data_IF_088846042857
#
_entry.id   IF_088846042857
#
_cell.length_a   1.000
_cell.length_b   1.000
_cell.length_c   1.000
_cell.angle_alpha   90.00
_cell.angle_beta   90.00
_cell.angle_gamma   90.00
#
_symmetry.space_group_name_H-M   'P 1'
#
loop_
_entity.id
_entity.type
_entity.pdbx_description
1 polymer ?
#
# COMPACT_ATOMS: atom_id res chain seq x y z
N UNK A 1 10.57 26.79 5.83
CA UNK A 1 10.25 25.71 6.55
C UNK A 1 11.32 25.37 7.44
N UNK A 2 10.97 25.42 8.57
CA UNK A 2 12.18 24.91 9.63
C UNK A 2 12.46 23.15 9.94
N UNK A 3 13.29 22.59 9.61
CA UNK A 3 12.94 21.28 9.48
C UNK A 3 13.57 20.67 10.83
N UNK A 4 13.09 20.43 12.19
CA UNK A 4 13.73 19.51 13.04
C UNK A 4 14.17 18.15 13.56
N UNK A 5 14.61 17.80 14.32
CA UNK A 5 15.77 16.02 13.99
C UNK A 5 15.02 15.78 15.48
N UNK A 6 14.39 15.53 16.08
CA UNK A 6 14.52 15.31 17.76
C UNK A 6 15.20 14.12 17.49
N UNK A 7 16.11 13.96 18.70
CA UNK A 7 16.81 12.49 19.46
C UNK A 7 16.01 11.91 20.07
N UNK A 8 14.98 12.51 20.27
CA UNK A 8 13.83 11.81 21.75
C UNK A 8 12.62 12.29 22.17
N UNK A 9 12.17 11.69 23.15
CA UNK A 9 10.66 12.49 23.27
C UNK A 9 10.17 13.13 23.72
N UNK A 10 11.22 14.00 24.61
CA UNK A 10 10.92 15.23 25.49
C UNK A 10 11.65 16.51 24.34
N UNK A 11 12.50 16.04 23.16
CA UNK A 11 12.69 17.27 22.68
C UNK A 11 11.75 17.53 21.47
N UNK A 12 10.87 15.76 21.14
CA UNK A 12 9.54 16.07 20.36
C UNK A 12 8.23 16.87 20.81
N UNK A 13 8.21 16.03 21.88
CA UNK A 13 7.05 17.00 23.47
C UNK A 13 7.38 18.76 23.25
N UNK A 14 8.55 18.65 23.17
CA UNK A 14 8.96 20.81 23.06
C UNK A 14 8.80 21.22 22.06
N UNK A 15 8.88 20.62 20.94
CA UNK A 15 8.75 20.47 19.45
C UNK A 15 7.09 21.14 19.63
N UNK A 16 6.36 20.32 20.09
CA UNK A 16 4.57 20.26 19.87
C UNK A 16 4.09 21.22 20.79
N UNK A 17 5.00 21.55 21.81
CA UNK A 17 4.62 23.01 22.52
C UNK A 17 5.15 23.79 22.21
N UNK A 18 5.99 24.24 21.52
CA UNK A 18 6.79 25.19 20.48
C UNK A 18 5.58 25.41 19.58
N UNK A 19 4.82 24.50 18.92
CA UNK A 19 4.15 24.76 17.45
C UNK A 19 3.07 24.94 18.19
N UNK A 20 2.32 25.12 19.43
CA UNK A 20 0.96 25.05 19.88
C UNK A 20 1.01 26.62 20.52
N UNK A 21 2.01 26.91 20.73
CA UNK A 21 2.29 28.45 21.64
C UNK A 21 1.93 29.67 20.29
N UNK A 22 2.77 28.93 19.32
CA UNK A 22 3.37 30.01 18.05
C UNK A 22 2.18 29.44 16.84
N UNK A 23 0.89 28.55 17.31
CA UNK A 23 0.00 28.60 16.35
C UNK A 23 0.59 27.89 15.23
N UNK A 24 1.41 27.30 15.42
CA UNK A 24 2.28 26.37 13.94
C UNK A 24 1.52 25.22 13.65
N UNK A 25 1.43 25.17 12.38
CA UNK A 25 1.34 23.71 12.17
C UNK A 25 2.41 23.01 11.86
N UNK A 26 2.29 21.18 12.53
CA UNK A 26 2.99 20.32 12.80
C UNK A 26 3.46 19.34 11.39
N UNK A 27 4.88 19.52 10.53
CA UNK A 27 4.48 18.98 9.60
C UNK A 27 5.39 17.55 9.53
N UNK A 28 4.80 16.54 9.21
CA UNK A 28 5.87 15.05 9.45
C UNK A 28 5.68 14.66 7.84
N UNK A 29 5.49 15.51 6.88
CA UNK A 29 5.73 15.29 5.59
C UNK A 29 6.17 16.86 4.72
N UNK A 30 6.63 16.62 3.63
CA UNK A 30 7.52 17.87 3.25
C UNK A 30 6.16 18.27 2.14
N UNK A 31 4.60 18.52 2.24
CA UNK A 31 3.88 19.03 1.73
C UNK A 31 3.27 20.36 1.53
N UNK A 32 4.17 21.44 2.38
CA UNK A 32 3.71 22.47 2.93
C UNK A 32 5.22 23.69 3.09
N UNK A 33 4.51 25.06 2.93
CA UNK A 33 5.45 25.83 2.37
C UNK A 33 5.95 26.38 4.07
N UNK A 34 4.90 26.47 4.94
CA UNK A 34 4.54 27.22 6.09
C UNK A 34 4.29 26.11 7.90
N UNK A 35 4.93 26.17 8.59
CA UNK A 35 5.14 25.16 9.91
C UNK A 35 6.29 24.74 9.86
N UNK A 36 5.82 23.96 11.43
CA UNK A 36 6.96 23.28 12.15
C UNK A 36 7.67 22.15 11.24
N UNK A 37 8.34 21.63 10.73
CA UNK A 37 8.59 20.19 10.28
C UNK A 37 9.33 19.84 11.51
N UNK A 38 9.03 18.15 11.35
CA UNK A 38 9.81 16.88 12.06
C UNK A 38 10.43 16.07 11.21
N UNK A 39 11.24 15.78 11.11
CA UNK A 39 12.11 14.48 10.88
C UNK A 39 12.29 13.64 11.34
N UNK A 40 11.78 12.16 11.43
CA UNK A 40 11.89 11.49 12.29
C UNK A 40 13.07 10.28 12.05
N UNK A 41 14.34 10.41 11.39
CA UNK A 41 15.35 10.01 10.78
C UNK A 41 15.93 9.51 11.60
N UNK A 42 15.86 10.14 13.02
CA UNK A 42 16.72 9.32 14.41
C UNK A 42 15.44 8.33 14.96
N UNK A 43 14.65 8.26 14.95
CA UNK A 43 13.98 6.94 15.34
C UNK A 43 13.40 5.76 14.28
N UNK A 44 15.07 5.21 14.05
CA UNK A 44 15.32 4.10 13.35
C UNK A 44 15.91 3.01 14.16
N UNK A 45 15.02 2.69 15.23
CA UNK A 45 15.63 1.53 15.67
C UNK A 45 14.22 0.05 15.82
N UNK A 46 15.18 -0.76 15.59
CA UNK A 46 14.31 -2.13 15.86
C UNK A 46 13.97 -2.60 16.93
N UNK A 47 13.48 -2.62 17.78
CA UNK A 47 13.14 -2.39 19.10
C UNK A 47 13.24 -3.67 19.72
N UNK A 48 12.50 -4.98 19.19
CA UNK A 48 12.42 -6.04 19.51
C UNK A 48 11.88 -6.84 18.53
N UNK A 49 12.43 -8.39 18.06
CA UNK A 49 12.06 -9.28 17.36
C UNK A 49 11.65 -10.49 17.79
N UNK A 50 10.53 -10.85 18.21
CA UNK A 50 9.73 -12.08 19.09
C UNK A 50 9.86 -13.22 18.55
N UNK A 51 10.56 -14.03 18.13
CA UNK A 51 10.51 -15.36 17.36
C UNK A 51 9.50 -16.21 17.73
N UNK A 52 8.73 -16.13 18.83
CA UNK A 52 8.28 -17.21 19.61
C UNK A 52 6.66 -16.31 19.28
N UNK A 53 6.11 -14.97 19.10
CA UNK A 53 4.94 -14.94 19.03
C UNK A 53 5.14 -14.37 17.57
N UNK A 54 6.04 -14.05 16.52
CA UNK A 54 6.14 -13.81 15.26
C UNK A 54 5.98 -12.61 15.31
N UNK A 55 6.59 -11.64 16.09
CA UNK A 55 6.37 -10.22 15.34
C UNK A 55 7.42 -9.34 16.13
N UNK A 56 7.53 -8.09 14.92
CA UNK A 56 8.69 -7.33 15.65
C UNK A 56 7.74 -5.82 15.81
N UNK A 57 8.99 -4.89 16.94
CA UNK A 57 8.43 -3.68 16.71
C UNK A 57 9.52 -3.00 16.44
N UNK A 58 8.97 -2.16 15.60
CA UNK A 58 10.38 -1.09 15.42
C UNK A 58 9.58 0.26 14.92
N UNK A 59 10.70 1.00 15.23
CA UNK A 59 10.07 2.94 15.11
C UNK A 59 10.03 3.19 13.43
N UNK A 60 9.57 4.30 13.59
CA UNK A 60 8.73 4.87 12.20
C UNK A 60 9.95 4.81 11.22
N UNK A 61 11.25 5.20 11.76
CA UNK A 61 12.32 5.43 10.43
C UNK A 61 12.37 4.35 9.67
N UNK A 62 12.23 3.29 10.60
CA UNK A 62 13.19 2.14 9.62
C UNK A 62 12.67 1.57 8.83
N UNK A 63 13.43 1.11 7.49
CA UNK A 63 12.70 1.01 6.71
C UNK A 63 12.39 -0.46 6.17
N UNK A 64 11.56 -1.29 5.06
CA UNK A 64 10.95 -2.01 4.97
C UNK A 64 12.44 -2.68 4.62
N UNK A 65 13.67 -2.04 3.90
CA UNK A 65 14.85 -3.41 3.85
C UNK A 65 15.62 -3.80 5.21
N UNK A 66 15.71 -2.62 6.15
CA UNK A 66 16.78 -3.23 7.30
C UNK A 66 15.58 -4.02 7.80
N UNK A 67 14.30 -3.87 8.28
CA UNK A 67 13.66 -4.37 8.57
C UNK A 67 13.43 -6.47 8.61
N UNK A 68 13.68 -6.08 6.97
CA UNK A 68 13.51 -7.65 6.31
C UNK A 68 15.07 -8.16 6.65
N UNK A 69 16.25 -7.49 6.49
CA UNK A 69 17.14 -7.99 7.10
C UNK A 69 17.36 -8.66 8.21
N UNK A 70 17.18 -7.67 9.24
CA UNK A 70 17.13 -8.26 10.38
C UNK A 70 16.26 -9.33 11.26
N UNK A 71 14.93 -9.59 10.39
CA UNK A 71 13.92 -10.79 10.54
C UNK A 71 14.19 -12.21 9.83
N UNK A 72 15.42 -11.98 9.11
CA UNK A 72 15.86 -12.59 7.80
C UNK A 72 17.21 -13.62 8.49
N UNK A 73 17.53 -13.07 9.66
CA UNK A 73 18.48 -13.66 10.11
C UNK A 73 17.84 -14.93 10.94
N UNK A 74 16.64 -14.55 11.48
CA UNK A 74 15.66 -15.37 12.23
C UNK A 74 15.24 -16.62 11.52
N UNK A 75 15.25 -16.50 10.02
CA UNK A 75 14.20 -16.97 9.73
C UNK A 75 12.88 -16.94 9.30
N UNK A 76 13.02 -15.45 9.80
CA UNK A 76 11.11 -15.04 9.26
C UNK A 76 11.87 -13.74 8.47
N UNK A 77 9.96 -13.59 8.56
CA UNK A 77 9.93 -12.62 6.96
C UNK A 77 8.58 -11.28 7.08
N UNK A 78 8.71 -10.62 7.02
CA UNK A 78 7.60 -9.35 6.72
C UNK A 78 6.78 -9.88 5.74
N UNK A 79 5.52 -9.61 6.19
CA UNK A 79 4.72 -10.33 4.93
C UNK A 79 4.14 -9.19 3.94
N UNK A 80 4.34 -7.99 4.22
CA UNK A 80 4.23 -7.26 3.58
C UNK A 80 5.19 -6.60 2.52
N UNK A 81 6.35 -7.15 2.66
CA UNK A 81 7.93 -6.58 2.27
C UNK A 81 7.58 -7.20 0.48
N UNK A 82 8.06 -6.52 0.10
CA UNK A 82 8.11 -6.96 -1.86
C UNK A 82 9.84 -5.95 -2.12
N UNK A 83 10.50 -6.12 -3.22
CA UNK A 83 11.87 -5.05 -3.20
C UNK A 83 11.51 -3.79 -3.57
N UNK A 84 10.25 -3.50 -4.26
CA UNK A 84 9.63 -1.99 -4.56
C UNK A 84 9.63 -1.30 -2.79
N UNK A 85 9.80 -2.00 -2.36
CA UNK A 85 9.56 -1.06 -1.09
C UNK A 85 10.37 -0.81 -0.11
N UNK A 86 11.62 -1.70 -0.45
CA UNK A 86 12.53 -1.77 0.13
C UNK A 86 13.29 -0.77 0.98
N UNK A 87 12.84 0.77 0.74
CA UNK A 87 13.29 2.15 0.79
C UNK A 87 12.95 2.68 1.65
N UNK A 88 11.39 1.80 1.46
CA UNK A 88 9.95 3.06 2.30
C UNK A 88 10.08 2.75 3.77
N UNK A 89 10.21 3.96 4.43
CA UNK A 89 10.27 3.44 6.01
C UNK A 89 8.81 3.10 6.48
N UNK A 90 8.76 2.63 7.50
CA UNK A 90 7.40 2.31 8.15
C UNK A 90 6.37 3.55 8.28
N UNK A 91 6.75 4.26 8.85
CA UNK A 91 6.04 5.65 8.91
C UNK A 91 5.02 5.51 7.94
N UNK A 92 6.22 6.42 6.84
CA UNK A 92 5.57 7.02 5.24
C UNK A 92 4.77 5.63 5.06
N UNK A 93 5.01 4.36 4.85
CA UNK A 93 4.04 3.21 4.59
C UNK A 93 2.25 3.26 5.47
N UNK A 94 2.85 3.26 6.42
CA UNK A 94 1.17 3.03 7.38
C UNK A 94 0.72 4.48 6.99
N UNK A 95 1.47 5.35 7.00
CA UNK A 95 0.73 7.05 6.94
C UNK A 95 -0.28 7.28 5.73
N UNK A 96 0.09 6.77 4.80
CA UNK A 96 -0.24 6.73 3.56
C UNK A 96 -0.68 5.69 2.76
N UNK A 97 -0.87 4.53 3.30
CA UNK A 97 -1.42 3.08 3.25
C UNK A 97 -0.87 2.89 1.73
N UNK A 98 -0.07 2.65 1.37
CA UNK A 98 0.45 2.08 0.37
C UNK A 98 -0.10 0.72 0.34
N UNK A 99 -0.13 0.51 -1.41
CA UNK A 99 -0.94 -0.36 -1.93
C UNK A 99 0.38 -1.91 -1.70
N UNK A 100 -0.38 -2.68 -1.19
CA UNK A 100 0.65 -3.68 -0.91
C UNK A 100 0.64 -5.02 -1.99
N UNK A 101 1.49 -5.07 -2.92
CA UNK A 101 1.46 -6.26 -3.78
C UNK A 101 1.32 -7.92 -3.05
N UNK A 102 1.73 -8.06 -1.99
CA UNK A 102 1.36 -9.41 -1.11
C UNK A 102 0.31 -9.34 -0.45
N UNK A 103 -0.99 -8.37 -0.58
CA UNK A 103 -2.38 -8.23 0.19
C UNK A 103 -3.32 -9.75 0.11
N UNK A 104 -3.39 -10.11 -1.05
CA UNK A 104 -3.89 -11.04 -1.63
C UNK A 104 -3.23 -12.65 -0.21
N UNK A 105 -1.63 -12.90 -0.47
CA UNK A 105 -1.27 -14.03 0.02
C UNK A 105 -1.52 -13.83 1.17
N UNK A 106 -1.00 -12.67 1.96
CA UNK A 106 -0.75 -12.35 3.43
C UNK A 106 -1.46 -11.83 3.85
N UNK A 107 -2.71 -11.38 3.22
CA UNK A 107 -3.98 -10.02 3.82
C UNK A 107 -3.62 -8.92 4.04
N UNK A 108 -4.23 -7.61 4.04
CA UNK A 108 -4.34 -6.05 3.75
C UNK A 108 -2.97 -5.61 5.12
N UNK A 109 -2.35 -4.61 5.10
CA UNK A 109 -1.48 -4.01 5.55
C UNK A 109 -1.59 -4.21 7.18
N UNK A 110 -3.17 -3.16 7.42
CA UNK A 110 -3.76 -3.00 8.39
C UNK A 110 -4.10 -4.56 9.21
N UNK A 111 -4.02 -4.90 8.54
CA UNK A 111 -4.32 -6.70 9.03
C UNK A 111 -2.64 -7.14 10.12
N UNK A 112 -1.84 -7.22 9.49
CA UNK A 112 -0.91 -7.33 10.10
C UNK A 112 -0.23 -6.44 11.34
N UNK A 113 -0.77 -5.87 11.46
CA UNK A 113 -0.14 -4.26 12.40
C UNK A 113 -0.88 -5.41 13.86
N UNK A 114 -0.45 -5.21 14.75
CA UNK A 114 -0.71 -5.86 16.46
C UNK A 114 -0.91 -4.58 17.23
N UNK A 115 -0.05 -3.72 17.16
CA UNK A 115 0.03 -2.55 18.05
C UNK A 115 0.43 -1.55 17.57
N UNK A 116 0.41 -0.10 18.21
CA UNK A 116 1.14 1.25 17.75
C UNK A 116 1.79 1.84 19.12
N UNK A 117 2.46 2.48 19.05
CA UNK A 117 3.13 3.47 19.86
C UNK A 117 2.93 4.98 18.97
N UNK A 118 1.61 5.62 19.72
CA UNK A 118 1.35 7.06 18.96
C UNK A 118 1.50 7.97 19.60
N UNK A 119 1.94 9.11 19.07
CA UNK A 119 1.80 10.48 19.46
C UNK A 119 0.67 11.59 18.98
N UNK A 120 -0.47 12.10 19.86
CA UNK A 120 -1.17 12.84 19.62
C UNK A 120 -0.52 14.21 19.60
N UNK A 121 -1.12 15.16 19.38
CA UNK A 121 -1.36 16.75 18.75
C UNK A 121 -0.87 17.11 20.61
N UNK A 122 -1.10 16.97 21.47
CA UNK A 122 -1.43 17.09 22.68
C UNK A 122 0.47 17.03 23.18
N UNK A 123 0.77 16.57 22.58
CA UNK A 123 2.41 15.38 23.08
C UNK A 123 1.65 13.88 24.17
N UNK A 124 0.87 13.26 24.22
CA UNK A 124 0.30 12.95 24.90
C UNK A 124 0.81 11.51 24.15
N UNK A 125 1.82 10.79 24.67
CA UNK A 125 1.75 9.39 24.25
C UNK A 125 1.23 8.27 24.22
N UNK A 126 0.16 7.20 23.32
CA UNK A 126 -0.45 6.12 23.77
C UNK A 126 0.27 5.09 23.71
N UNK A 127 -0.21 4.03 23.80
CA UNK A 127 0.26 2.98 23.87
C UNK A 127 -1.02 2.34 23.08
N UNK A 128 -1.02 1.62 21.98
CA UNK A 128 -2.25 0.99 21.30
C UNK A 128 -2.38 -0.13 20.82
N UNK A 129 -3.44 -1.42 21.40
CA UNK A 129 -3.12 -2.90 21.24
C UNK A 129 -1.49 -3.17 21.97
N UNK A 130 -1.50 -4.34 21.70
CA UNK A 130 -0.23 -5.36 22.07
C UNK A 130 0.10 -6.44 21.29
N UNK A 131 1.38 -7.17 21.62
CA UNK A 131 1.65 -8.44 20.84
C UNK A 131 0.82 -9.40 20.48
N UNK A 132 0.06 -9.60 21.01
CA UNK A 132 -1.45 -10.40 21.45
C UNK A 132 -2.26 -10.24 19.86
N UNK A 133 -2.34 -11.46 18.89
CA UNK A 133 -3.02 -11.47 17.52
C UNK A 133 -4.65 -11.50 17.94
N UNK A 134 -5.35 -11.09 19.38
CA UNK A 134 -6.30 -11.37 19.83
C UNK A 134 -6.65 -10.61 21.04
N UNK A 135 -7.20 -8.91 20.39
CA UNK A 135 -7.52 -8.25 21.63
C UNK A 135 -9.18 -8.51 21.46
N UNK A 136 -9.52 -8.95 22.55
CA UNK A 136 -11.08 -8.94 22.48
C UNK A 136 -11.75 -8.57 23.35
N UNK A 137 -11.32 -7.04 24.05
CA UNK A 137 -11.82 -6.53 24.85
C UNK A 137 -11.11 -4.61 24.85
N UNK A 138 -11.94 -4.29 23.48
CA UNK A 138 -12.19 -2.82 22.88
C UNK A 138 -12.17 -2.70 21.46
N UNK A 139 -12.06 -1.28 20.78
CA UNK A 139 -12.15 -0.69 19.37
C UNK A 139 -10.71 -0.90 18.96
N UNK A 140 -10.53 -1.39 17.47
CA UNK A 140 -9.49 -1.42 17.11
C UNK A 140 -8.42 -0.37 16.72
N UNK A 141 -8.10 -0.01 17.97
CA UNK A 141 -7.54 1.49 17.77
C UNK A 141 -6.51 1.48 17.03
N UNK A 142 -5.80 0.42 16.44
CA UNK A 142 -4.72 0.28 16.08
C UNK A 142 -4.95 1.08 14.47
N UNK A 143 -6.17 0.59 13.69
CA UNK A 143 -7.10 0.86 12.10
C UNK A 143 -7.51 2.45 12.72
N UNK A 144 -7.74 2.47 13.41
CA UNK A 144 -7.91 4.12 13.58
C UNK A 144 -7.09 4.78 13.37
N UNK A 145 -5.79 4.76 13.83
CA UNK A 145 -4.58 5.52 14.02
C UNK A 145 -3.45 5.88 12.47
N UNK A 146 -3.99 4.40 12.01
CA UNK A 146 -2.91 4.21 10.62
C UNK A 146 -4.33 4.83 9.41
N UNK A 147 -3.35 5.07 8.61
CA UNK A 147 -3.93 5.67 7.01
C UNK A 147 -5.04 7.24 7.36
N UNK A 148 -4.98 7.63 8.26
CA UNK A 148 -5.01 8.95 8.20
C UNK A 148 -4.61 10.59 8.22
N UNK A 149 -3.05 9.67 6.98
CA UNK A 149 -1.77 10.79 6.52
C UNK A 149 -1.71 11.68 8.20
N UNK A 150 -1.37 10.85 8.82
CA UNK A 150 -1.08 11.48 10.59
C UNK A 150 -1.45 13.09 11.01
N UNK A 151 -2.96 12.89 10.79
CA UNK A 151 -3.54 14.00 10.91
C UNK A 151 -4.35 13.96 12.23
N UNK A 152 -4.28 12.99 12.85
CA UNK A 152 -5.12 12.37 14.05
C UNK A 152 -3.87 12.05 14.92
N UNK A 153 -2.76 11.30 14.58
CA UNK A 153 -1.98 10.97 15.62
C UNK A 153 -0.73 10.60 14.98
N UNK A 154 0.51 10.56 15.60
CA UNK A 154 2.12 10.42 14.63
C UNK A 154 2.11 9.36 15.05
N UNK A 155 2.26 7.63 13.98
CA UNK A 155 2.70 7.41 15.01
C UNK A 155 4.72 6.96 14.63
N UNK A 156 4.64 6.53 16.57
CA UNK A 156 6.34 6.49 16.62
C UNK A 156 7.03 4.98 16.27
N UNK A 157 6.16 4.00 16.57
CA UNK A 157 6.45 2.46 16.33
C UNK A 157 5.35 2.07 16.40
N UNK A 158 5.31 0.92 15.67
CA UNK A 158 4.79 -0.39 14.45
C UNK A 158 5.10 -1.68 15.30
N UNK A 159 4.25 -2.35 15.90
CA UNK A 159 4.53 -3.82 16.01
C UNK A 159 3.47 -4.42 15.11
N UNK A 160 4.38 -5.43 14.56
CA UNK A 160 3.99 -5.85 12.84
C UNK A 160 4.04 -7.84 12.84
N UNK A 161 3.09 -8.44 12.66
CA UNK A 161 3.47 -9.78 12.56
C UNK A 161 4.40 -10.58 11.59
N UNK A 162 5.57 -11.45 11.83
CA UNK A 162 6.05 -11.83 11.05
C UNK A 162 5.50 -13.06 10.76
N UNK A 163 6.21 -13.95 9.43
CA UNK A 163 5.95 -15.02 9.15
C UNK A 163 6.89 -15.67 8.72
N UNK A 164 7.12 -16.84 8.50
CA UNK A 164 8.12 -18.12 8.34
C UNK A 164 8.94 -17.46 6.88
N UNK A 165 10.30 -17.37 6.78
CA UNK A 165 10.60 -17.41 5.60
C UNK A 165 10.52 -18.27 4.99
N UNK A 166 10.22 -18.31 3.91
CA UNK A 166 9.90 -19.90 2.29
C UNK A 166 11.06 -19.48 2.23
N UNK A 167 11.53 -20.64 1.81
CA UNK A 167 12.34 -21.19 1.07
C UNK A 167 12.92 -21.47 -0.01
N UNK A 168 12.07 -21.27 -1.15
CA UNK A 168 11.86 -20.84 -2.60
C UNK A 168 11.23 -19.48 -3.01
N UNK A 169 11.37 -18.91 -4.08
CA UNK A 169 11.07 -17.80 -4.52
C UNK A 169 11.31 -17.82 -5.62
N UNK A 170 9.97 -17.56 -6.83
CA UNK A 170 10.25 -17.82 -8.07
C UNK A 170 9.48 -16.82 -9.30
N UNK A 171 10.26 -15.96 -9.58
CA UNK A 171 9.23 -14.64 -10.86
C UNK A 171 8.58 -15.37 -11.65
N UNK A 172 7.80 -15.20 -12.76
CA UNK A 172 7.32 -15.86 -13.49
C UNK A 172 6.69 -14.39 -14.52
N UNK A 173 7.11 -14.48 -16.05
CA UNK A 173 6.25 -12.75 -16.45
C UNK A 173 5.79 -13.72 -18.22
N UNK A 174 5.20 -13.00 -18.52
CA UNK A 174 4.41 -13.01 -19.57
C UNK A 174 3.93 -11.47 -20.43
N UNK A 175 3.90 -11.34 -21.65
CA UNK A 175 3.27 -10.98 -22.63
C UNK A 175 1.71 -10.83 -23.02
N UNK A 176 0.89 -9.97 -22.59
CA UNK A 176 -0.39 -9.80 -22.15
C UNK A 176 -1.33 -8.88 -23.62
N UNK A 177 -1.39 -9.67 -24.72
CA UNK A 177 -2.43 -9.23 -26.17
C UNK A 177 -3.27 -8.53 -26.21
N UNK A 178 -3.79 -9.58 -25.54
CA UNK A 178 -5.71 -9.65 -24.97
C UNK A 178 -5.71 -9.58 -23.53
N UNK A 179 -5.93 -8.30 -22.90
CA UNK A 179 -6.53 -8.22 -21.65
C UNK A 179 -7.48 -9.21 -20.50
N UNK A 180 -8.70 -9.62 -21.72
CA UNK A 180 -9.52 -10.31 -21.59
C UNK A 180 -9.25 -12.05 -20.91
N UNK A 181 -8.29 -12.45 -22.02
CA UNK A 181 -7.35 -13.21 -20.82
C UNK A 181 -6.54 -13.33 -19.16
N UNK A 182 -6.61 -12.63 -18.92
CA UNK A 182 -6.33 -11.85 -17.51
C UNK A 182 -7.96 -12.52 -16.17
N UNK A 183 -8.67 -12.10 -16.73
CA UNK A 183 -9.97 -12.48 -16.14
C UNK A 183 -10.33 -14.07 -16.31
N UNK A 184 -9.67 -14.91 -17.29
CA UNK A 184 -9.66 -16.65 -17.60
C UNK A 184 -8.68 -17.30 -16.63
N UNK A 185 -7.32 -16.21 -16.89
CA UNK A 185 -6.17 -16.50 -15.51
C UNK A 185 -6.77 -16.81 -14.01
N UNK A 186 -7.40 -15.31 -13.68
CA UNK A 186 -7.90 -15.49 -12.36
C UNK A 186 -9.11 -16.28 -11.70
N UNK A 187 -9.76 -16.67 -12.72
CA UNK A 187 -10.77 -17.37 -12.98
C UNK A 187 -10.18 -19.19 -12.42
N UNK A 188 -9.13 -19.71 -13.32
CA UNK A 188 -8.57 -20.97 -13.38
C UNK A 188 -7.52 -20.98 -12.19
N UNK A 189 -6.82 -20.13 -11.63
CA UNK A 189 -5.90 -20.40 -10.22
C UNK A 189 -6.63 -20.18 -9.79
N UNK A 190 -7.86 -19.54 -9.37
CA UNK A 190 -8.48 -19.86 -8.00
C UNK A 190 -9.31 -21.26 -7.77
N UNK A 191 -9.79 -21.52 -9.03
CA UNK A 191 -10.58 -22.95 -9.20
C UNK A 191 -9.70 -23.95 -8.60
N UNK A 192 -7.97 -23.83 -8.52
CA UNK A 192 -7.47 -25.12 -8.18
C UNK A 192 -6.20 -24.04 -6.94
N UNK A 193 -6.97 -23.48 -6.18
CA UNK A 193 -6.71 -22.99 -5.47
C UNK A 193 -5.17 -22.17 -5.25
N UNK A 194 -4.94 -21.99 -6.57
CA UNK A 194 -3.38 -21.23 -6.64
C UNK A 194 -3.16 -19.50 -6.04
N UNK A 195 -2.08 -19.30 -5.13
CA UNK A 195 -2.28 -17.70 -4.90
C UNK A 195 -1.02 -17.38 -5.02
N UNK A 196 -0.61 -16.93 -5.90
CA UNK A 196 0.64 -16.52 -5.94
C UNK A 196 1.05 -15.23 -4.96
N UNK A 197 2.29 -15.02 -4.35
CA UNK A 197 2.47 -14.05 -3.20
C UNK A 197 1.77 -12.16 -4.07
N UNK A 198 2.51 -12.44 -5.77
CA UNK A 198 2.11 -11.41 -6.23
C UNK A 198 1.40 -11.89 -7.23
N UNK A 199 0.64 -10.86 -7.67
CA UNK A 199 0.30 -11.11 -9.71
C UNK A 199 -0.39 -9.61 -9.53
N UNK A 200 0.49 -9.76 -10.48
CA UNK A 200 0.23 -8.19 -11.25
C UNK A 200 0.47 -7.58 -13.07
N UNK A 201 -0.50 -7.26 -13.43
CA UNK A 201 -0.14 -6.70 -14.76
C UNK A 201 -0.05 -5.08 -14.70
N UNK A 202 0.54 -4.89 -15.82
CA UNK A 202 0.25 -3.48 -16.44
C UNK A 202 0.15 -3.38 -17.89
N UNK A 203 -0.06 -2.36 -18.20
CA UNK A 203 -0.76 -2.31 -19.77
C UNK A 203 0.59 -1.60 -20.46
N UNK A 204 0.50 -2.00 -22.17
CA UNK A 204 1.33 -1.48 -22.93
C UNK A 204 1.44 0.29 -22.72
N UNK A 205 0.73 0.95 -22.28
CA UNK A 205 0.77 2.52 -21.94
C UNK A 205 1.24 2.37 -20.61
N UNK A 206 1.13 1.91 -19.67
CA UNK A 206 2.67 1.99 -18.68
C UNK A 206 3.61 1.63 -19.22
N UNK A 207 3.84 0.02 -19.95
CA UNK A 207 5.03 0.04 -19.95
C UNK A 207 5.82 1.32 -21.05
N UNK A 208 5.28 1.98 -21.87
CA UNK A 208 5.39 3.18 -22.65
C UNK A 208 6.31 4.47 -21.78
N UNK A 209 5.50 4.52 -20.61
CA UNK A 209 5.97 5.44 -19.56
C UNK A 209 7.28 5.11 -18.90
N UNK A 210 7.47 3.35 -18.90
CA UNK A 210 8.62 3.27 -18.41
C UNK A 210 10.01 2.84 -19.42
N UNK A 211 9.56 3.80 -20.76
CA UNK A 211 10.47 3.72 -21.74
C UNK A 211 10.94 2.29 -22.59
N UNK A 212 9.70 1.52 -22.16
CA UNK A 212 10.05 -0.21 -22.40
C UNK A 212 9.12 -0.03 -24.22
N UNK A 213 10.03 -0.55 -24.95
CA UNK A 213 9.50 -0.57 -26.43
C UNK A 213 8.49 -1.82 -26.34
N UNK A 214 7.79 -2.06 -25.52
CA UNK A 214 6.97 -3.64 -25.34
C UNK A 214 5.92 -3.96 -26.35
N UNK A 215 5.73 -4.97 -27.11
CA UNK A 215 4.58 -4.83 -27.84
C UNK A 215 3.03 -5.44 -27.40
N UNK A 216 3.57 -5.26 -26.06
CA UNK A 216 2.18 -5.76 -25.28
C UNK A 216 2.13 -5.64 -23.55
N UNK A 217 1.07 -5.37 -22.91
CA UNK A 217 1.14 -5.32 -21.58
C UNK A 217 1.94 -6.59 -20.84
N UNK A 218 2.31 -6.35 -19.70
CA UNK A 218 3.39 -7.33 -18.94
C UNK A 218 2.64 -8.09 -17.59
N UNK A 219 2.36 -8.87 -17.55
CA UNK A 219 2.16 -10.06 -16.50
C UNK A 219 3.47 -10.59 -15.84
N UNK A 220 3.16 -9.75 -13.85
CA UNK A 220 4.46 -10.80 -13.13
C UNK A 220 3.16 -11.66 -12.38
N UNK A 221 3.45 -12.21 -12.26
CA UNK A 221 3.67 -13.47 -11.12
C UNK A 221 4.87 -13.94 -10.31
N UNK A 222 5.06 -13.32 -9.01
CA UNK A 222 5.99 -13.63 -7.74
C UNK A 222 5.15 -15.40 -7.12
N UNK A 223 5.99 -16.28 -7.17
CA UNK A 223 5.41 -17.37 -6.58
C UNK A 223 6.22 -18.42 -5.37
N UNK A 224 6.03 -18.43 -3.97
CA UNK A 224 6.88 -18.58 -2.60
C UNK A 224 6.51 -20.31 -2.21
N UNK A 225 7.57 -20.89 -1.95
CA UNK A 225 6.94 -21.79 -0.72
C UNK A 225 8.00 -22.89 -0.24
N UNK A 226 7.37 -23.84 0.01
CA UNK A 226 8.32 -25.35 -0.08
C UNK A 226 8.43 -25.76 -1.29
N UNK A 227 9.65 -26.12 -1.29
CA UNK A 227 10.26 -26.01 -2.64
C UNK A 227 9.19 -27.51 -3.79
N UNK A 228 8.70 -28.42 -2.69
CA UNK A 228 7.43 -29.49 -3.30
C UNK A 228 6.16 -28.92 -3.74
N UNK A 229 5.76 -28.04 -2.76
CA UNK A 229 4.45 -27.15 -3.15
C UNK A 229 5.08 -26.14 -4.23
N UNK A 230 6.00 -25.42 -4.51
CA UNK A 230 6.07 -24.24 -5.62
C UNK A 230 6.13 -24.97 -6.82
N UNK A 231 6.75 -26.17 -6.79
CA UNK A 231 7.15 -27.23 -8.09
C UNK A 231 5.55 -27.52 -8.67
N UNK A 232 4.87 -28.23 -7.57
CA UNK A 232 3.10 -28.55 -7.84
C UNK A 232 2.81 -27.31 -8.19
N UNK A 233 2.83 -26.05 -7.90
CA UNK A 233 1.81 -24.78 -8.30
C UNK A 233 2.42 -24.31 -9.59
N UNK A 234 3.69 -24.37 -9.64
CA UNK A 234 4.11 -23.95 -11.02
C UNK A 234 4.14 -24.83 -12.01
N UNK A 235 3.41 -26.27 -12.15
CA UNK A 235 3.11 -27.38 -13.10
C UNK A 235 1.82 -27.11 -12.82
N UNK A 236 1.19 -26.46 -12.55
CA UNK A 236 -0.28 -26.02 -12.66
C UNK A 236 -0.53 -24.94 -13.04
N UNK A 237 0.27 -23.59 -12.88
CA UNK A 237 0.04 -22.45 -13.76
C UNK A 237 0.53 -22.80 -15.15
N UNK A 238 1.65 -23.47 -15.24
CA UNK A 238 1.90 -23.94 -16.48
C UNK A 238 0.95 -24.52 -17.74
N UNK A 239 0.09 -25.12 -16.54
CA UNK A 239 -0.52 -26.02 -17.86
C UNK A 239 -2.04 -25.09 -17.81
N UNK A 240 -2.19 -24.33 -17.35
CA UNK A 240 -3.21 -23.24 -17.13
C UNK A 240 -2.75 -22.21 -17.98
N UNK A 241 -1.31 -21.58 -18.15
CA UNK A 241 -0.28 -20.61 -19.05
C UNK A 241 -0.97 -21.02 -20.62
N UNK A 242 -0.51 -22.57 -20.72
CA UNK A 242 -0.61 -23.44 -21.84
C UNK A 242 -2.25 -23.92 -22.56
N UNK A 243 -3.16 -23.97 -21.73
CA UNK A 243 -4.69 -23.49 -22.15
C UNK A 243 -4.99 -22.31 -22.33
N UNK A 244 -4.63 -21.51 -22.17
CA UNK A 244 -4.83 -19.82 -22.28
C UNK A 244 -4.07 -19.50 -23.43
N UNK A 245 -2.82 -20.00 -24.04
CA UNK A 245 -2.04 -19.70 -25.17
C UNK A 245 -0.70 -18.42 -24.31
N UNK A 246 -0.73 -18.25 -23.20
CA UNK A 246 0.12 -17.18 -22.28
C UNK A 246 1.30 -17.88 -22.56
N UNK A 247 2.21 -17.10 -23.35
CA UNK A 247 3.42 -17.40 -23.70
C UNK A 247 4.41 -16.58 -22.16
N UNK A 248 4.34 -17.91 -20.73
CA UNK A 248 4.08 -17.52 -19.76
C UNK A 248 6.19 -18.33 -19.96
N UNK A 249 6.96 -17.58 -18.89
CA UNK A 249 8.48 -17.90 -18.49
C UNK A 249 8.94 -18.03 -17.35
N UNK A 250 9.96 -18.08 -17.00
CA UNK A 250 10.99 -17.53 -15.99
C UNK A 250 11.23 -16.11 -16.14
N UNK A 251 11.34 -15.12 -14.95
CA UNK A 251 11.77 -13.88 -15.69
C UNK A 251 13.06 -14.18 -15.39
N UNK A 252 14.06 -13.63 -16.22
CA UNK A 252 15.58 -13.53 -16.35
C UNK A 252 16.21 -12.43 -15.39
N UNK A 253 15.11 -11.12 -15.02
CA UNK A 253 15.75 -9.77 -14.31
C UNK A 253 15.12 -9.74 -13.66
N UNK A 254 14.84 -10.74 -12.45
CA UNK A 254 13.78 -9.92 -11.64
C UNK A 254 14.12 -8.66 -10.78
N UNK A 255 15.61 -8.08 -11.02
CA UNK A 255 15.50 -6.85 -10.00
C UNK A 255 15.17 -5.70 -10.93
N UNK A 256 15.47 -5.70 -12.24
CA UNK A 256 14.87 -4.66 -13.35
C UNK A 256 13.12 -4.85 -13.16
N UNK A 257 12.78 -5.88 -12.93
CA UNK A 257 11.10 -5.77 -13.03
C UNK A 257 10.96 -5.30 -11.39
N UNK A 258 11.52 -5.57 -10.60
CA UNK A 258 11.03 -4.84 -9.40
C UNK A 258 11.83 -3.55 -9.21
N UNK A 259 12.66 -2.48 -10.08
CA UNK A 259 12.90 -1.64 -10.34
C UNK A 259 11.32 -0.61 -11.16
N UNK A 260 10.89 -1.65 -12.35
CA UNK A 260 9.50 -1.19 -12.81
C UNK A 260 8.66 -0.57 -12.48
N UNK A 261 8.42 -2.10 -11.08
CA UNK A 261 7.25 -1.77 -10.45
C UNK A 261 7.55 -0.68 -9.88
N UNK A 262 8.83 -0.44 -9.27
CA UNK A 262 8.90 0.97 -8.13
C UNK A 262 8.24 2.01 -8.80
N UNK A 263 8.87 2.30 -10.10
CA UNK A 263 8.99 3.09 -10.93
C UNK A 263 7.19 3.57 -11.44
N UNK A 264 6.62 2.36 -11.55
CA UNK A 264 4.71 2.31 -11.69
C UNK A 264 4.31 2.92 -10.94
N UNK A 265 4.58 2.37 -9.20
CA UNK A 265 4.28 3.36 -8.14
C UNK A 265 4.18 4.69 -8.03
N UNK A 266 5.66 5.10 -7.89
CA UNK A 266 6.17 6.52 -8.24
C UNK A 266 5.28 7.47 -8.88
N UNK A 267 4.53 7.01 -10.20
CA UNK A 267 3.60 7.50 -11.16
C UNK A 267 2.17 7.46 -10.79
N UNK A 268 1.99 6.34 -9.78
CA UNK A 268 0.42 6.45 -9.59
C UNK A 268 0.13 7.48 -8.68
N UNK A 269 -0.89 8.47 -9.17
CA UNK A 269 -1.28 9.39 -8.02
C UNK A 269 -2.23 8.11 -6.79
N UNK A 270 -2.10 8.64 -5.48
CA UNK A 270 -2.85 7.83 -4.77
C UNK A 270 -3.89 8.47 -4.55
N UNK A 271 -5.27 7.68 -5.11
CA UNK A 271 -6.57 8.03 -4.71
C UNK A 271 -6.91 7.60 -5.81
N UNK A 272 -6.07 7.42 -7.03
CA UNK A 272 -7.00 7.12 -8.69
C UNK A 272 -6.97 5.57 -9.09
N UNK A 273 -7.93 4.73 -8.03
CA UNK A 273 -7.60 3.48 -7.84
C UNK A 273 -9.36 2.84 -8.05
N UNK A 274 -9.73 2.01 -8.99
CA UNK A 274 -11.07 1.05 -8.81
C UNK A 274 -11.04 -0.41 -8.48
N UNK A 275 -11.62 -1.00 -7.64
CA UNK A 275 -12.13 -1.89 -7.52
C UNK A 275 -13.71 -2.87 -8.38
N UNK A 276 -12.60 -3.62 -8.97
CA UNK A 276 -13.99 -4.59 -9.82
C UNK A 276 -14.01 -6.13 -9.42
N UNK A 277 -14.77 -6.82 -9.56
CA UNK A 277 -15.06 -8.28 -9.31
C UNK A 277 -13.82 -8.50 -10.50
N UNK A 278 -13.32 -9.63 -9.86
CA UNK A 278 -12.16 -9.48 -10.85
C UNK A 278 -12.73 -10.51 -12.05
N UNK A 279 -13.46 -11.32 -12.08
CA UNK A 279 -14.18 -11.97 -13.10
C UNK A 279 -15.13 -11.04 -13.89
N UNK A 280 -15.20 -9.31 -14.04
CA UNK A 280 -15.85 -9.30 -14.41
C UNK A 280 -14.79 -7.52 -15.12
N UNK A 281 -13.61 -7.69 -15.07
CA UNK A 281 -13.30 -6.35 -15.51
C UNK A 281 -12.46 -6.55 -16.76
N UNK A 282 -12.95 -6.94 -18.27
CA UNK A 282 -12.36 -7.17 -18.89
C UNK A 282 -12.99 -6.10 -19.94
N UNK A 283 -14.01 -5.44 -19.79
CA UNK A 283 -14.65 -4.87 -20.52
C UNK A 283 -13.95 -3.15 -20.35
N UNK A 284 -13.67 -2.96 -18.73
CA UNK A 284 -12.62 -2.01 -18.08
C UNK A 284 -11.04 -2.05 -18.41
N UNK A 285 -10.73 -3.05 -19.08
CA UNK A 285 -9.31 -2.89 -19.16
C UNK A 285 -8.65 -2.61 -20.85
N UNK A 286 -10.11 -3.65 -21.16
CA UNK A 286 -10.37 -2.81 -22.86
C UNK A 286 -10.50 -1.66 -23.38
N UNK A 287 -11.11 -1.04 -22.60
CA UNK A 287 -11.56 0.49 -22.05
C UNK A 287 -10.02 1.49 -22.55
N UNK A 288 -9.94 1.30 -21.02
CA UNK A 288 -8.22 1.84 -20.97
C UNK A 288 -7.14 1.25 -22.08
N UNK A 289 -7.18 0.14 -22.45
CA UNK A 289 -6.50 0.14 -23.34
C UNK A 289 -6.81 1.20 -24.99
N UNK A 290 -7.84 1.15 -25.28
CA UNK A 290 -8.41 1.28 -26.15
C UNK A 290 -8.05 2.81 -26.08
N UNK A 291 -8.32 3.98 -24.96
CA UNK A 291 -7.77 5.32 -24.71
C UNK A 291 -6.24 5.42 -24.45
N UNK A 292 -5.82 4.15 -24.29
CA UNK A 292 -4.21 4.12 -24.17
C UNK A 292 -3.60 4.50 -22.47
N UNK A 293 -4.53 4.83 -21.81
CA UNK A 293 -4.24 4.80 -20.69
C UNK A 293 -3.60 4.07 -19.67
N UNK A 294 -2.67 4.81 -19.11
CA UNK A 294 -1.35 3.92 -18.37
C UNK A 294 -2.62 3.05 -17.40
N UNK A 295 -2.17 2.06 -16.44
CA UNK A 295 -2.76 1.62 -15.92
C UNK A 295 -1.59 -0.14 -14.93
N UNK A 296 -2.41 0.16 -14.06
CA UNK A 296 -1.54 -1.27 -13.44
C UNK A 296 -2.71 -1.95 -12.90
N UNK A 297 -2.62 -3.53 -13.17
CA UNK A 297 -3.68 -4.41 -12.42
C UNK A 297 -3.61 -5.40 -11.80
N UNK A 298 -4.23 -6.01 -10.51
CA UNK A 298 -4.03 -7.07 -9.87
C UNK A 298 -5.21 -8.07 -10.44
N UNK A 299 -5.20 -9.17 -11.39
CA UNK A 299 -6.12 -9.74 -11.57
C UNK A 299 -6.78 -10.67 -10.23
N UNK A 300 -6.01 -11.43 -9.24
CA UNK A 300 -6.95 -11.46 -8.53
C UNK A 300 -7.79 -11.18 -7.37
N UNK A 301 -7.13 -9.81 -6.96
CA UNK A 301 -7.68 -8.98 -6.47
C UNK A 301 -8.98 -8.01 -6.73
N UNK A 302 -8.87 -7.98 -7.99
CA UNK A 302 -9.64 -6.73 -8.76
C UNK A 302 -9.83 -5.56 -8.55
N UNK A 303 -8.34 -5.43 -8.19
CA UNK A 303 -7.67 -3.92 -7.97
C UNK A 303 -7.27 -3.17 -9.37
N UNK A 304 -7.49 -2.16 -9.62
CA UNK A 304 -6.95 -1.33 -10.73
C UNK A 304 -6.57 -0.01 -10.27
N UNK A 305 -5.52 0.56 -10.48
CA UNK A 305 -4.84 1.47 -10.48
C UNK A 305 -4.31 2.12 -11.81
N UNK A 306 -5.14 3.83 -11.49
CA UNK A 306 -4.77 4.57 -13.10
C UNK A 306 -3.68 5.01 -13.23
N UNK A 307 -2.35 4.93 -13.46
CA UNK A 307 -1.27 6.08 -14.18
C UNK A 307 -1.95 7.51 -14.53
N UNK A 308 -1.51 8.65 -14.09
CA UNK A 308 -2.46 9.95 -14.74
C UNK A 308 -1.04 10.37 -15.10
N UNK A 309 -0.96 10.35 -16.44
CA UNK A 309 -0.09 11.31 -17.44
C UNK A 309 -0.94 13.01 -17.37
N UNK A 310 -1.95 12.76 -17.02
CA UNK A 310 -3.41 13.84 -17.50
C UNK A 310 -4.65 13.06 -16.97
N UNK A 311 -4.79 12.94 -15.76
CA UNK A 311 -5.92 12.20 -15.14
C UNK A 311 -6.91 13.55 -15.23
N UNK A 312 -7.60 13.26 -16.52
CA UNK A 312 -9.58 13.77 -16.97
C UNK A 312 -9.86 13.55 -15.92
N UNK A 313 -10.97 14.40 -14.84
CA UNK A 313 -11.70 13.91 -13.70
C UNK A 313 -13.32 13.54 -14.27
N UNK A 314 -13.35 13.67 -15.51
CA UNK A 314 -14.77 13.24 -16.36
C UNK A 314 -14.38 11.90 -16.53
N UNK A 315 -13.08 11.28 -17.29
CA UNK A 315 -12.49 10.04 -17.11
C UNK A 315 -12.62 9.31 -15.82
N UNK A 316 -12.50 9.64 -14.67
CA UNK A 316 -12.25 8.96 -13.41
C UNK A 316 -13.53 9.01 -13.03
N UNK A 317 -14.46 9.50 -13.36
CA UNK A 317 -16.08 9.55 -12.79
C UNK A 317 -16.23 8.47 -13.92
N UNK A 318 -15.95 8.61 -14.69
CA UNK A 318 -16.65 6.95 -15.67
C UNK A 318 -16.65 6.11 -15.13
N UNK A 319 -14.70 5.68 -14.75
CA UNK A 319 -14.22 4.57 -14.13
C UNK A 319 -15.25 3.96 -13.10
N UNK A 320 -14.98 5.30 -12.39
CA UNK A 320 -16.12 4.90 -10.70
C UNK A 320 -17.30 4.09 -11.62
N UNK A 321 -17.86 4.96 -12.09
CA UNK A 321 -19.67 4.58 -12.15
C UNK A 321 -19.58 3.13 -13.31
N UNK A 322 -18.47 2.90 -14.08
CA UNK A 322 -18.50 1.46 -14.56
C UNK A 322 -17.87 0.36 -13.35
N UNK A 323 -17.22 0.93 -12.63
CA UNK A 323 -17.01 -0.05 -11.41
C UNK A 323 -17.82 -0.26 -10.68
N UNK A 324 -18.79 0.48 -10.23
CA UNK A 324 -19.97 0.46 -9.63
C UNK A 324 -21.05 -0.65 -10.60
N UNK A 325 -21.06 -0.42 -10.85
CA UNK A 325 -22.44 -1.06 -12.33
C UNK A 325 -22.25 -2.05 -12.37
N UNK A 326 -20.25 -2.98 -12.10
CA UNK A 326 -19.91 -3.98 -12.14
C UNK A 326 -20.21 -4.52 -10.71
N UNK A 327 -20.67 -4.31 -9.95
CA UNK A 327 -20.56 -4.40 -8.22
C UNK A 327 -19.48 -4.44 -7.82
N UNK A 328 -18.28 -3.28 -8.13
CA UNK A 328 -17.41 -2.84 -7.52
C UNK A 328 -17.13 -1.93 -7.10
N UNK A 329 -16.29 -1.05 -6.77
CA UNK A 329 -15.78 -0.06 -5.56
C UNK A 329 -15.46 1.43 -6.86
N UNK A 330 -15.69 2.18 -7.05
CA UNK A 330 -15.47 3.31 -7.54
C UNK A 330 -14.55 4.15 -6.64
N UNK A 331 -13.62 4.98 -6.21
CA UNK A 331 -12.64 5.93 -5.42
C UNK A 331 -12.23 4.83 -4.22
N UNK A 332 -12.16 3.74 -4.93
CA UNK A 332 -11.99 2.17 -3.70
C UNK A 332 -10.57 2.59 -3.27
N UNK A 333 -9.58 3.29 -3.21
CA UNK A 333 -7.86 3.34 -2.73
C UNK A 333 -8.43 4.62 -1.70
N UNK A 334 -9.55 5.69 -2.11
CA UNK A 334 -10.02 6.86 -1.55
C UNK A 334 -11.00 6.34 -0.39
N UNK A 335 -11.90 4.97 -0.30
CA UNK A 335 -12.44 4.81 0.50
C UNK A 335 -11.86 4.01 1.60
N UNK A 336 -10.81 2.66 0.68
CA UNK A 336 -9.49 2.42 1.56
C UNK A 336 -8.69 3.38 2.31
N UNK A 337 -8.21 4.06 2.28
CA UNK A 337 -7.15 5.02 3.07
C UNK A 337 -8.04 5.70 3.89
N UNK A 338 -9.19 6.36 3.92
CA UNK A 338 -9.84 7.43 4.93
C UNK A 338 -11.50 6.05 5.21
N UNK A 339 -11.53 5.40 4.81
CA UNK A 339 -12.35 4.56 5.25
C UNK A 339 -13.71 4.80 5.29
N UNK A 340 -14.23 5.96 4.82
CA UNK A 340 -15.54 6.49 4.28
C UNK A 340 -16.20 7.17 2.95
N UNK A 341 -17.25 7.39 2.45
CA UNK A 341 -17.58 7.78 1.42
C UNK A 341 -17.44 9.66 1.55
N UNK A 342 -16.81 9.83 0.72
CA UNK A 342 -16.37 11.66 0.44
C UNK A 342 -17.50 12.26 0.89
N UNK A 343 -19.23 12.43 0.85
CA UNK A 343 -19.77 13.12 1.44
C UNK A 343 -20.53 12.92 2.38
N UNK A 344 -20.22 11.96 3.77
CA UNK A 344 -20.79 12.12 4.70
C UNK A 344 -19.26 11.84 5.86
N UNK A 345 -18.17 12.20 5.25
CA UNK A 345 -16.69 11.98 5.73
C UNK A 345 -16.85 13.16 6.43
N UNK A 346 -17.00 14.58 6.09
CA UNK A 346 -16.60 15.95 6.34
C UNK A 346 -17.26 16.41 7.87
N UNK A 347 -18.58 15.90 8.21
CA UNK A 347 -18.63 16.18 9.71
C UNK A 347 -18.05 14.57 10.82
N UNK A 348 -18.04 13.47 10.44
CA UNK A 348 -17.87 12.97 11.45
C UNK A 348 -16.07 13.20 11.52
N UNK A 349 -14.87 13.56 10.66
CA UNK A 349 -13.64 13.54 10.27
C UNK A 349 -13.62 15.00 10.88
N UNK A 350 -14.64 16.01 11.05
CA UNK A 350 -13.87 16.97 11.51
C UNK A 350 -14.24 16.90 13.47
N UNK A 351 -15.48 16.14 13.01
CA UNK A 351 -15.77 15.93 15.24
C UNK A 351 -14.26 15.00 15.21
N UNK A 352 -14.04 13.74 14.72
CA UNK A 352 -12.49 13.55 15.34
C UNK A 352 -11.24 14.29 15.31
N UNK A 353 -11.04 14.52 14.54
CA UNK A 353 -9.98 16.21 14.40
C UNK A 353 -10.00 17.03 15.43
N UNK A 354 -11.46 17.67 15.36
CA UNK A 354 -11.51 18.83 16.62
C UNK A 354 -11.11 18.15 17.87
N UNK A 355 -11.64 16.87 18.33
CA UNK A 355 -11.20 15.78 19.53
C UNK A 355 -9.92 15.03 19.72
N UNK A 356 -9.18 15.25 18.47
CA UNK A 356 -7.93 14.59 18.60
C UNK A 356 -6.53 15.64 18.07
N UNK A 357 -6.92 16.66 17.49
CA UNK A 357 -6.28 18.11 17.44
C UNK A 357 -7.32 19.36 17.19
N UNK A 358 -7.64 19.88 18.08
CA UNK A 358 -8.39 20.94 18.40
C UNK A 358 -8.24 21.94 17.41
N UNK A 359 -6.55 22.20 17.45
CA UNK A 359 -6.00 23.17 17.26
C UNK A 359 -5.54 23.29 15.25
N UNK A 360 -6.08 22.11 14.88
CA UNK A 360 -5.83 21.03 13.32
C UNK A 360 -4.55 21.58 13.00
N UNK A 361 -3.54 21.44 13.99
CA UNK A 361 -1.97 21.42 13.41
C UNK A 361 -1.22 20.29 13.11
N UNK A 362 -1.61 18.97 13.40
CA UNK A 362 -1.11 17.67 12.52
C UNK A 362 -1.42 17.80 11.24
N UNK A 363 -0.64 17.59 10.60
CA UNK A 363 -0.56 17.73 8.85
C UNK A 363 -2.08 17.92 8.48
N UNK A 364 -2.51 19.67 8.07
CA UNK A 364 -3.63 20.11 7.95
C UNK A 364 -3.71 20.08 6.38
N UNK A 365 -4.78 19.50 5.78
CA UNK A 365 -4.85 19.77 4.80
C UNK A 365 -5.00 21.01 3.70
N UNK A 366 -4.20 20.76 2.24
CA UNK A 366 -3.98 22.47 2.08
C UNK A 366 -5.54 22.61 1.26
N UNK A 367 -5.98 23.83 1.31
CA UNK A 367 -6.82 23.91 0.68
C UNK A 367 -7.56 23.66 -0.84
N UNK A 368 -6.24 23.11 -1.46
CA UNK A 368 -5.95 22.79 -2.75
C UNK A 368 -6.19 21.33 -2.52
N UNK A 369 -6.67 20.27 -2.07
CA UNK A 369 -6.67 19.26 -2.32
C UNK A 369 -7.94 18.67 -2.10
N UNK A 370 -9.01 20.02 -2.03
CA UNK A 370 -10.19 19.72 -1.64
C UNK A 370 -11.43 19.46 -3.05
N UNK A 371 -10.43 20.64 -4.22
CA UNK A 371 -10.84 20.71 -5.21
C UNK A 371 -11.21 19.28 -6.21
N UNK A 372 -10.50 17.88 -5.85
CA UNK A 372 -11.02 17.12 -6.97
C UNK A 372 -11.84 16.06 -6.37
N UNK A 373 -12.89 16.93 -5.42
CA UNK A 373 -13.97 16.03 -4.41
C UNK A 373 -15.25 16.49 -4.49
N UNK A 374 -15.42 17.89 -5.17
CA UNK A 374 -16.73 18.64 -4.85
C UNK A 374 -16.88 19.14 -6.24
N UNK A 375 -17.42 18.54 -6.90
CA UNK A 375 -18.58 18.85 -7.94
C UNK A 375 -19.32 18.15 -8.51
#
# INVERSE_FOLDING_TARGET
>A
MTTYKPYGMTELQSLLQQAAEQKLPVLTRHQHSAGLGIDFQNWNKIREIDTVNLTVTAERAVTFGELEEAVNEKGLHVAMMTEDLRAVNLGDFFAEQMYCLTSLHYNQPRLQILGLEVLLADGTVLQVAGKTVKNVTGYDMCRFYISNREQLAIPLAVTIKLVSLEAVQTMLEAYIADEAVLVKLAARLRQQNITPQVCLYWNKAAAELLQQAEPAGRLIMVCNGSKQRLEKDLQAISAIADELQIGLQLCEQPEQVWYEIKMLRTHTVWGDGVKVPSLRCDGMLRLLAKQQIACWYNPLQGSLQLIPAQADGVLYRQLCSEAEALGGVGNWYYMYQYGFAAAGETKIWQRLKQKFDAGQRLNPLTEGGAEHGAE
#
